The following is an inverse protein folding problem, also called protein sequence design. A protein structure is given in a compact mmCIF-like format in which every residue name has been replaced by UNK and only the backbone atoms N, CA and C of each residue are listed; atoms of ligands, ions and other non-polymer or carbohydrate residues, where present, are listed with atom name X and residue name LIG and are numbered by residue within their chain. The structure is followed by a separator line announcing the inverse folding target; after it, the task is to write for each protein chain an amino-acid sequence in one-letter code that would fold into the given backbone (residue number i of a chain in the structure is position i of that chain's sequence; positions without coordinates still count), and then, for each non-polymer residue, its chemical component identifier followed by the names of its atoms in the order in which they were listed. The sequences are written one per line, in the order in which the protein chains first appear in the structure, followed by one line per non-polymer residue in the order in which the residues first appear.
data_IF_754009279666
#
_entry.id   IF_754009279666
#
_cell.length_a   1.000
_cell.length_b   1.000
_cell.length_c   1.000
_cell.angle_alpha   90.00
_cell.angle_beta   90.00
_cell.angle_gamma   90.00
#
_symmetry.space_group_name_H-M   'P 1'
#
loop_
_entity.id
_entity.type
_entity.pdbx_description
1 polymer ?
#
# COMPACT_ATOMS: atom_id res chain seq x y z
N UNK A 1 1.13 -20.17 12.37
CA UNK A 1 -0.18 -20.22 11.49
C UNK A 1 -0.02 -18.86 10.77
N UNK A 2 -0.14 -19.50 9.59
CA UNK A 2 -0.30 -18.77 8.57
C UNK A 2 -1.73 -17.56 8.51
N UNK A 3 -1.73 -15.99 8.02
CA UNK A 3 -2.96 -15.24 8.13
C UNK A 3 -3.26 -15.74 6.53
N UNK A 4 -5.13 -15.45 7.16
CA UNK A 4 -5.73 -15.09 5.57
C UNK A 4 -6.46 -14.25 6.21
N UNK A 5 -7.23 -13.78 5.11
CA UNK A 5 -8.10 -12.25 5.33
C UNK A 5 -8.87 -12.60 6.26
N UNK A 6 -9.78 -13.37 6.38
CA UNK A 6 -10.47 -13.57 7.51
C UNK A 6 -10.31 -13.52 9.09
N UNK A 7 -9.19 -14.16 9.48
CA UNK A 7 -8.07 -14.62 10.64
C UNK A 7 -7.58 -13.19 10.77
N UNK A 8 -6.91 -12.29 10.00
CA UNK A 8 -6.35 -11.04 9.70
C UNK A 8 -7.32 -10.10 10.50
N UNK A 9 -8.72 -9.77 9.47
CA UNK A 9 -9.22 -8.78 10.05
C UNK A 9 -9.97 -9.30 11.22
N UNK A 10 -10.15 -10.14 11.90
CA UNK A 10 -10.30 -10.22 12.98
C UNK A 10 -9.59 -9.87 14.15
N UNK A 11 -8.12 -10.20 14.09
CA UNK A 11 -7.09 -9.63 14.48
C UNK A 11 -7.18 -8.46 14.74
N UNK A 12 -7.28 -7.40 13.59
CA UNK A 12 -7.26 -5.78 13.39
C UNK A 12 -8.00 -5.06 14.27
N UNK A 13 -9.09 -5.88 14.39
CA UNK A 13 -10.30 -5.18 15.12
C UNK A 13 -10.51 -5.36 16.37
N UNK A 14 -9.34 -6.18 17.26
CA UNK A 14 -9.35 -6.24 18.17
C UNK A 14 -8.27 -4.71 18.66
N UNK A 15 -7.93 -4.29 17.99
CA UNK A 15 -6.94 -3.39 18.11
C UNK A 15 -7.56 -1.92 18.26
N UNK A 16 -8.04 -1.38 19.59
CA UNK A 16 -8.63 0.22 19.46
C UNK A 16 -8.21 0.69 19.32
N UNK A 17 -6.65 0.80 19.13
CA UNK A 17 -6.17 2.43 18.75
C UNK A 17 -5.68 2.38 17.33
N UNK A 18 -6.32 1.65 16.66
CA UNK A 18 -6.13 1.48 15.10
C UNK A 18 -7.29 1.99 14.59
N UNK A 19 -7.35 2.80 14.32
CA UNK A 19 -8.57 3.75 13.77
C UNK A 19 -8.63 3.16 11.83
N UNK A 20 -9.49 2.36 11.74
CA UNK A 20 -9.45 1.28 10.34
C UNK A 20 -10.80 0.73 10.04
N UNK A 21 -11.31 1.11 8.91
CA UNK A 21 -12.56 0.10 8.17
C UNK A 21 -12.48 -0.73 7.84
N UNK A 22 -12.52 -1.90 7.71
CA UNK A 22 -12.13 -3.31 6.84
C UNK A 22 -13.33 -3.53 6.37
N UNK A 23 -13.01 -4.24 4.72
CA UNK A 23 -13.94 -4.76 3.78
C UNK A 23 -13.36 -5.83 3.88
N UNK A 24 -13.85 -6.93 4.16
CA UNK A 24 -13.68 -8.31 3.70
C UNK A 24 -14.06 -9.05 2.89
N UNK A 25 -13.51 -9.27 1.93
CA UNK A 25 -13.55 -10.18 0.50
C UNK A 25 -12.60 -11.28 0.36
N UNK A 26 -12.98 -12.54 -0.73
CA UNK A 26 -13.33 -13.93 -0.57
C UNK A 26 -11.51 -14.00 -0.22
N UNK A 27 -10.90 -13.57 -0.86
CA UNK A 27 -9.27 -13.49 -1.14
C UNK A 27 -8.37 -12.25 -0.63
N UNK A 28 -9.09 -10.98 -0.34
CA UNK A 28 -8.20 -10.28 0.05
C UNK A 28 -9.28 -8.79 1.18
N UNK A 29 -8.40 -7.95 1.46
CA UNK A 29 -9.22 -7.00 2.69
C UNK A 29 -8.82 -5.96 1.91
N UNK A 30 -9.65 -4.77 2.14
CA UNK A 30 -9.97 -3.45 1.59
C UNK A 30 -9.69 -3.01 3.23
N UNK A 31 -8.70 -2.01 3.64
CA UNK A 31 -8.14 -1.05 4.91
C UNK A 31 -8.70 0.12 4.51
N UNK A 32 -9.61 0.76 5.10
CA UNK A 32 -9.41 2.32 4.89
C UNK A 32 -8.60 2.78 6.63
N UNK A 33 -7.66 3.71 6.34
CA UNK A 33 -6.97 4.34 7.22
C UNK A 33 -7.55 5.46 7.45
N UNK A 34 -8.50 5.15 8.61
CA UNK A 34 -9.20 6.87 9.03
C UNK A 34 -8.00 7.60 8.67
N UNK A 35 -7.15 7.53 9.68
CA UNK A 35 -6.05 8.88 10.20
C UNK A 35 -5.23 9.52 9.09
N UNK A 36 -5.18 8.26 7.89
CA UNK A 36 -4.50 8.82 6.64
C UNK A 36 -5.62 9.73 5.59
N UNK A 37 -6.44 10.26 5.96
CA UNK A 37 -7.54 10.45 4.92
C UNK A 37 -8.13 9.70 4.78
N UNK A 38 -8.68 8.63 5.11
CA UNK A 38 -9.30 7.32 4.75
C UNK A 38 -8.69 6.52 3.34
N UNK A 39 -7.08 6.21 3.83
CA UNK A 39 -6.36 5.93 2.35
C UNK A 39 -7.22 4.44 2.38
N UNK A 40 -7.30 3.86 1.34
CA UNK A 40 -7.86 2.29 1.17
C UNK A 40 -6.43 1.59 0.99
N UNK A 41 -6.10 0.48 1.90
CA UNK A 41 -4.81 -0.23 1.32
C UNK A 41 -5.58 -1.52 1.39
N UNK A 42 -4.94 -2.54 0.03
CA UNK A 42 -5.18 -3.51 -0.21
C UNK A 42 -4.75 -4.84 0.23
N UNK A 43 -4.83 -5.66 0.76
CA UNK A 43 -4.32 -6.78 1.59
C UNK A 43 -4.48 -7.84 0.82
N UNK A 44 -3.85 -8.09 0.15
CA UNK A 44 -3.97 -9.43 -0.80
C UNK A 44 -2.99 -10.55 -0.08
N UNK A 45 -3.51 -12.02 -0.54
CA UNK A 45 -2.83 -12.85 0.17
C UNK A 45 -2.71 -14.09 -0.94
N UNK A 46 -1.16 -14.61 -0.69
CA UNK A 46 -1.05 -15.35 -1.62
C UNK A 46 -0.38 -16.24 -1.18
N UNK A 47 0.45 -17.62 -1.77
CA UNK A 47 0.53 -18.84 -0.96
C UNK A 47 1.77 -18.52 -0.19
N UNK A 48 2.52 -17.51 -0.76
CA UNK A 48 3.79 -17.36 0.01
C UNK A 48 3.99 -15.88 0.80
N UNK A 49 3.34 -14.86 0.34
CA UNK A 49 2.81 -13.76 1.53
C UNK A 49 1.64 -13.25 1.18
N UNK A 50 1.86 -11.73 2.09
CA UNK A 50 0.91 -10.57 2.08
C UNK A 50 1.24 -9.74 1.45
N UNK A 51 0.67 -9.21 0.62
CA UNK A 51 0.79 -7.81 -0.26
C UNK A 51 0.26 -6.74 0.37
N UNK A 52 0.60 -5.36 0.49
CA UNK A 52 -0.37 -4.58 1.13
C UNK A 52 0.04 -3.44 -0.04
N UNK A 53 -0.67 -3.19 -0.28
CA UNK A 53 -0.61 -1.96 -1.21
C UNK A 53 -1.61 -1.11 -1.49
N UNK A 54 -1.05 0.10 -1.88
CA UNK A 54 -2.02 1.16 -2.37
C UNK A 54 -1.77 2.21 -3.50
N UNK A 55 -2.78 2.73 -4.55
CA UNK A 55 -2.58 3.08 -5.53
C UNK A 55 -1.82 4.75 -5.27
N UNK A 56 -1.07 4.87 -5.93
CA UNK A 56 -0.84 7.05 -5.82
C UNK A 56 -1.13 7.42 -6.42
N UNK A 57 -1.19 7.34 -7.71
CA UNK A 57 -2.03 7.87 -9.40
C UNK A 57 -1.69 7.30 -10.58
N UNK A 58 -3.08 7.55 -11.47
CA UNK A 58 -2.67 7.39 -12.84
C UNK A 58 -1.38 7.87 -13.53
N UNK A 59 -0.16 6.69 -14.37
CA UNK A 59 0.78 6.95 -14.68
C UNK A 59 0.28 8.27 -15.67
N UNK A 60 -0.70 8.20 -16.15
CA UNK A 60 -0.97 8.93 -17.53
C UNK A 60 -0.85 10.34 -17.11
N UNK A 61 -1.49 10.57 -15.65
CA UNK A 61 -0.89 11.71 -14.96
C UNK A 61 0.50 12.59 -14.53
N UNK A 62 1.83 11.57 -14.95
CA UNK A 62 2.93 12.28 -14.61
C UNK A 62 3.45 12.59 -16.10
N UNK A 63 3.86 14.01 -16.18
CA UNK A 63 3.84 14.34 -17.52
C UNK A 63 5.62 14.40 -17.96
N UNK A 64 6.37 14.04 -17.09
CA UNK A 64 8.00 13.21 -17.47
C UNK A 64 8.51 12.42 -16.82
N UNK A 65 7.10 11.22 -17.22
CA UNK A 65 6.88 9.31 -17.04
C UNK A 65 8.86 9.19 -16.63
N UNK A 66 9.70 9.40 -17.89
CA UNK A 66 10.96 8.37 -17.92
C UNK A 66 11.71 8.94 -16.44
N UNK A 67 11.65 10.52 -16.29
CA UNK A 67 12.34 11.41 -15.33
C UNK A 67 11.99 11.20 -14.15
N UNK A 68 10.20 10.89 -14.36
CA UNK A 68 9.93 10.31 -12.90
C UNK A 68 10.59 8.90 -12.31
N UNK A 69 9.98 8.18 -13.09
CA UNK A 69 10.45 6.43 -13.23
C UNK A 69 12.18 6.21 -12.72
N UNK A 70 13.29 7.21 -13.04
CA UNK A 70 14.18 7.18 -12.72
C UNK A 70 14.51 7.43 -11.10
N UNK A 71 13.78 8.39 -10.82
CA UNK A 71 13.70 9.23 -9.57
C UNK A 71 13.41 8.05 -8.81
N UNK A 72 12.24 7.63 -8.92
CA UNK A 72 12.19 6.54 -7.97
C UNK A 72 12.28 5.15 -8.05
N UNK A 73 13.15 4.88 -9.14
CA UNK A 73 14.17 4.02 -8.58
C UNK A 73 15.78 3.75 -8.37
N UNK A 74 15.72 5.23 -8.17
CA UNK A 74 17.03 5.50 -7.69
C UNK A 74 17.11 5.72 -6.11
N UNK A 75 15.65 5.95 -5.38
CA UNK A 75 15.40 6.11 -4.29
C UNK A 75 14.30 5.59 -3.92
N UNK A 76 14.29 3.89 -4.18
CA UNK A 76 13.44 3.25 -3.22
C UNK A 76 14.10 2.68 -1.82
N UNK A 77 15.19 2.96 -2.04
CA UNK A 77 16.27 2.10 -0.81
C UNK A 77 15.91 3.35 0.57
N UNK A 78 15.60 4.70 0.19
CA UNK A 78 15.16 5.77 1.38
C UNK A 78 13.80 5.58 1.77
N UNK A 79 12.72 4.69 1.29
CA UNK A 79 11.44 4.22 1.44
C UNK A 79 11.41 3.49 2.68
N UNK A 80 11.09 3.58 4.42
CA UNK A 80 10.82 2.53 4.95
C UNK A 80 9.77 1.16 4.71
N UNK A 81 10.32 0.32 4.57
CA UNK A 81 9.29 -1.04 4.62
C UNK A 81 8.76 -0.83 2.97
N UNK A 82 8.88 -0.06 2.57
CA UNK A 82 8.26 0.19 1.01
C UNK A 82 8.70 -0.07 -0.07
N UNK A 83 8.34 0.07 -1.30
CA UNK A 83 8.41 0.05 -2.74
C UNK A 83 7.62 0.71 -3.48
N UNK A 84 8.18 1.13 -4.70
CA UNK A 84 6.57 1.71 -5.55
C UNK A 84 6.91 0.88 -6.85
N UNK A 85 6.02 0.92 -7.48
CA UNK A 85 5.80 0.29 -8.84
C UNK A 85 4.56 0.65 -9.64
N UNK A 86 4.51 -0.05 -10.85
CA UNK A 86 3.54 0.26 -11.23
C UNK A 86 2.80 -0.89 -11.91
N UNK A 87 1.41 -0.97 -11.53
CA UNK A 87 0.18 -2.05 -11.80
C UNK A 87 -0.92 -1.39 -12.80
N UNK A 88 -1.46 -2.64 -13.47
CA UNK A 88 -2.10 -2.52 -14.60
C UNK A 88 -3.66 -2.63 -13.93
N UNK A 89 -4.42 -1.87 -13.83
CA UNK A 89 -6.17 -1.87 -13.26
C UNK A 89 -6.96 -1.57 -14.34
N UNK A 90 -7.64 -3.15 -14.83
CA UNK A 90 -8.61 -3.27 -16.24
C UNK A 90 -7.12 -2.77 -17.13
N UNK A 91 -7.60 -1.31 -18.40
CA UNK A 91 -6.58 -0.93 -19.05
C UNK A 91 -5.65 0.39 -18.86
N UNK A 92 -5.75 0.34 -17.40
CA UNK A 92 -4.84 1.59 -16.82
C UNK A 92 -3.61 1.38 -16.56
N UNK A 93 -2.94 1.97 -16.05
CA UNK A 93 -1.55 1.94 -15.24
C UNK A 93 -1.23 2.71 -14.30
N UNK A 94 -1.21 2.35 -13.19
CA UNK A 94 -1.06 3.35 -11.91
C UNK A 94 0.37 3.05 -11.41
N UNK A 95 0.82 4.17 -10.58
CA UNK A 95 1.95 4.30 -9.77
C UNK A 95 1.41 3.51 -8.41
N UNK A 96 1.88 2.54 -7.29
CA UNK A 96 1.58 2.15 -6.60
C UNK A 96 2.40 2.04 -5.15
N UNK A 97 1.97 1.76 -4.45
CA UNK A 97 3.28 2.17 -3.36
C UNK A 97 2.83 0.54 -2.82
N UNK A 98 3.96 -0.74 -1.82
CA UNK A 98 3.74 -1.70 -1.73
C UNK A 98 4.20 -2.54 -1.04
N UNK A 99 3.98 -2.77 0.03
CA UNK A 99 5.30 -3.73 0.42
C UNK A 99 4.57 -5.47 0.64
N UNK A 100 5.30 -6.03 1.18
CA UNK A 100 5.17 -7.90 1.72
C UNK A 100 5.94 -8.39 2.51
N UNK A 101 4.98 -9.43 3.00
CA UNK A 101 5.39 -10.04 4.37
C UNK A 101 4.90 -11.55 4.25
N UNK A 102 5.67 -12.17 5.32
CA UNK A 102 5.38 -13.57 5.29
C UNK A 102 4.45 -13.80 5.85
N UNK A 103 3.52 -14.94 5.36
CA UNK A 103 2.58 -15.44 5.46
C UNK A 103 2.25 -15.58 7.62
N UNK A 104 3.47 -15.65 7.70
CA UNK A 104 4.01 -16.12 9.20
C UNK A 104 4.24 -14.67 10.15
N UNK A 105 4.09 -13.55 9.61
CA UNK A 105 4.45 -12.17 10.36
C UNK A 105 3.55 -12.29 10.90
N UNK A 106 4.86 -11.35 12.68
CA UNK A 106 3.38 -11.12 13.81
C UNK A 106 2.61 -9.99 13.64
N UNK A 107 1.05 -10.12 14.18
CA UNK A 107 0.24 -8.89 14.49
C UNK A 107 1.00 -7.25 13.62
N UNK A 108 1.55 -7.26 15.15
CA UNK A 108 2.40 -6.55 14.63
C UNK A 108 3.64 -5.75 14.27
N UNK A 109 4.19 -6.74 13.21
CA UNK A 109 4.88 -5.96 12.01
C UNK A 109 3.78 -6.36 10.92
N UNK A 110 2.59 -6.65 10.93
CA UNK A 110 1.62 -6.23 9.86
C UNK A 110 1.10 -4.76 10.36
N UNK A 111 0.99 -4.49 11.07
CA UNK A 111 0.20 -3.20 11.35
C UNK A 111 1.43 -2.24 11.44
N UNK A 112 2.71 -2.42 11.84
CA UNK A 112 3.52 -1.19 11.45
C UNK A 112 3.88 -1.58 9.67
N UNK A 113 3.53 -2.59 9.26
CA UNK A 113 3.88 -2.37 7.55
C UNK A 113 2.42 -1.60 7.00
N UNK A 114 1.56 -1.26 7.62
CA UNK A 114 -0.03 -0.83 7.26
C UNK A 114 0.89 0.89 7.94
N UNK A 115 1.22 1.31 8.52
CA UNK A 115 1.13 2.26 9.06
C UNK A 115 2.04 3.04 8.46
N UNK A 116 3.61 2.32 7.93
CA UNK A 116 4.28 2.97 7.24
C UNK A 116 3.98 3.08 6.00
N UNK A 117 3.59 2.02 5.18
CA UNK A 117 2.91 2.23 4.28
C UNK A 117 2.01 3.71 3.61
N UNK A 118 1.32 3.63 4.77
CA UNK A 118 0.60 4.58 4.53
C UNK A 118 0.80 6.25 4.53
N UNK A 119 2.08 5.96 5.98
CA UNK A 119 2.89 7.23 5.50
C UNK A 119 3.85 7.98 4.61
N UNK A 120 4.13 6.36 3.86
CA UNK A 120 4.93 6.92 2.57
C UNK A 120 4.10 6.95 1.09
N UNK A 121 2.55 6.57 1.40
CA UNK A 121 1.75 6.55 0.62
C UNK A 121 1.95 8.52 0.50
N UNK A 122 1.47 8.92 1.64
CA UNK A 122 1.11 10.37 1.40
C UNK A 122 2.21 11.71 1.51
N UNK A 123 3.53 11.24 1.32
CA UNK A 123 4.54 11.48 1.29
C UNK A 123 5.00 11.43 0.01
N UNK A 124 4.59 9.79 -0.88
CA UNK A 124 4.48 9.92 -2.65
C UNK A 124 3.59 10.86 -3.30
N UNK A 125 2.22 10.65 -2.47
CA UNK A 125 1.43 11.71 -3.09
C UNK A 125 1.91 13.60 -3.24
N UNK A 126 2.57 14.03 -2.55
CA UNK A 126 3.45 15.30 -2.09
C UNK A 126 4.08 15.35 -3.66
N UNK A 127 5.04 13.96 -3.79
CA UNK A 127 6.09 14.09 -4.83
C UNK A 127 5.62 13.99 -6.04
N UNK A 128 4.48 13.01 -6.49
CA UNK A 128 3.67 13.31 -7.69
C UNK A 128 3.24 14.73 -7.91
N UNK A 129 2.76 15.69 -6.80
CA UNK A 129 2.11 16.63 -7.76
C UNK A 129 3.52 17.73 -8.06
N UNK A 130 4.68 17.47 -8.16
CA UNK A 130 5.16 18.26 -8.89
C UNK A 130 5.36 17.73 -10.38
N UNK A 131 5.46 16.47 -10.40
CA UNK A 131 5.50 16.02 -11.80
C UNK A 131 4.17 15.87 -12.58
N UNK A 132 2.87 16.38 -11.87
CA UNK A 132 1.35 15.96 -12.66
C UNK A 132 1.07 17.74 -13.09
N UNK A 133 1.86 19.19 -12.61
CA UNK A 133 1.72 19.92 -13.00
C UNK A 133 2.05 20.15 -14.34
N UNK A 134 2.24 21.48 -15.23
CA UNK A 134 2.37 22.01 -16.39
C UNK A 134 3.42 22.63 -16.32
#
# INVERSE_FOLDING_TARGET
MAWNPQVLAEALQTLQELNIDIENNERSLIIKMNDYGDLPLSVLFTSRQIIIETIICPVSSIHQQDEFNVFLLRNQKLLPLSSVGISRVQHDEYYVAFGALSLNSSLDDVVLEMTTLADNALDLAEITEEYTNE
#
